data_IF_419798757201
#
_entry.id   IF_419798757201
#
_cell.length_a   1.000
_cell.length_b   1.000
_cell.length_c   1.000
_cell.angle_alpha   90.00
_cell.angle_beta   90.00
_cell.angle_gamma   90.00
#
_symmetry.space_group_name_H-M   'P 1'
#
loop_
_entity.id
_entity.type
_entity.pdbx_description
1 polymer ?
#
# COMPACT_ATOMS: atom_id res chain seq x y z
N UNK A 1 82.86 -51.09 14.57
CA UNK A 1 81.74 -50.01 14.47
C UNK A 1 80.86 -50.08 14.04
N UNK A 2 80.09 -49.09 14.69
CA UNK A 2 78.67 -49.65 15.25
C UNK A 2 78.17 -48.20 15.17
N UNK A 3 77.60 -48.01 13.56
CA UNK A 3 77.21 -46.81 13.29
C UNK A 3 75.50 -46.43 14.19
N UNK A 4 74.97 -45.31 14.86
CA UNK A 4 74.61 -45.00 15.76
C UNK A 4 73.03 -44.00 15.09
N UNK A 5 72.59 -44.59 14.17
CA UNK A 5 71.52 -44.10 13.11
C UNK A 5 70.25 -42.90 14.29
N UNK A 6 70.92 -41.54 14.26
CA UNK A 6 69.81 -40.68 15.09
C UNK A 6 68.53 -40.89 14.08
N UNK A 7 68.01 -41.21 14.70
CA UNK A 7 66.08 -40.49 14.14
C UNK A 7 65.93 -38.92 15.23
N UNK A 8 65.73 -38.54 13.98
CA UNK A 8 65.00 -37.31 14.48
C UNK A 8 63.49 -37.37 14.57
N UNK A 9 62.76 -37.20 14.98
CA UNK A 9 60.94 -36.85 15.39
C UNK A 9 60.89 -35.99 14.22
N UNK A 10 60.51 -36.36 13.22
CA UNK A 10 59.50 -35.26 12.21
C UNK A 10 58.26 -34.65 13.03
N UNK A 11 58.82 -33.61 14.17
CA UNK A 11 57.64 -32.64 14.73
C UNK A 11 56.49 -32.56 13.56
N UNK A 12 55.41 -33.21 13.86
CA UNK A 12 54.65 -33.59 12.76
C UNK A 12 54.31 -31.57 12.78
N UNK A 13 53.95 -30.63 11.85
CA UNK A 13 53.29 -29.46 12.61
C UNK A 13 51.92 -29.54 12.33
N UNK A 14 50.67 -30.05 13.33
CA UNK A 14 49.79 -29.80 13.22
C UNK A 14 49.20 -28.07 12.72
N UNK A 15 48.94 -28.43 11.47
CA UNK A 15 48.34 -26.97 10.66
C UNK A 15 46.98 -27.27 11.44
N UNK A 16 46.88 -25.91 12.37
CA UNK A 16 45.51 -25.59 13.09
C UNK A 16 44.86 -24.94 12.72
N UNK A 17 45.42 -24.07 11.32
CA UNK A 17 44.05 -23.48 10.11
C UNK A 17 43.48 -24.59 9.14
N UNK A 18 42.40 -24.77 9.31
CA UNK A 18 41.73 -25.02 8.23
C UNK A 18 41.51 -25.06 6.75
N UNK A 19 41.78 -23.99 6.16
CA UNK A 19 42.76 -23.14 4.98
C UNK A 19 41.83 -21.35 5.25
N UNK A 20 41.77 -20.77 3.99
CA UNK A 20 42.05 -19.46 4.13
C UNK A 20 40.63 -19.16 4.01
N UNK A 21 40.01 -17.98 4.69
CA UNK A 21 38.83 -17.74 5.03
C UNK A 21 38.50 -16.35 3.46
N UNK A 22 36.88 -16.62 3.34
CA UNK A 22 36.23 -16.07 2.46
C UNK A 22 36.33 -14.45 2.04
N UNK A 23 36.38 -14.03 1.27
CA UNK A 23 37.01 -12.87 0.37
C UNK A 23 36.43 -12.00 1.61
N UNK A 24 35.22 -11.88 1.86
CA UNK A 24 34.40 -11.30 2.73
C UNK A 24 34.83 -10.95 4.33
N UNK A 25 35.46 -11.79 4.84
CA UNK A 25 36.05 -11.93 6.28
C UNK A 25 37.86 -11.85 5.65
N UNK A 26 38.48 -11.89 5.05
CA UNK A 26 39.89 -11.33 4.43
C UNK A 26 40.74 -10.78 5.76
N UNK A 27 40.10 -9.74 6.28
CA UNK A 27 40.74 -9.26 7.57
C UNK A 27 40.77 -9.37 8.87
N UNK A 28 40.07 -10.60 9.06
CA UNK A 28 40.41 -11.48 10.15
C UNK A 28 40.95 -12.75 10.22
N UNK A 29 41.89 -12.55 9.30
CA UNK A 29 42.46 -13.61 8.82
C UNK A 29 43.89 -14.06 9.31
N UNK A 30 44.48 -14.91 9.90
CA UNK A 30 45.45 -14.92 10.99
C UNK A 30 45.52 -15.91 12.15
N UNK A 31 46.97 -16.33 12.49
CA UNK A 31 47.24 -17.38 13.62
C UNK A 31 46.26 -16.79 14.78
N UNK A 32 46.65 -15.74 15.18
CA UNK A 32 45.85 -15.39 16.32
C UNK A 32 44.14 -14.33 16.05
N UNK A 33 43.82 -14.25 15.13
CA UNK A 33 42.44 -14.23 14.83
C UNK A 33 41.46 -15.15 15.31
N UNK A 34 41.58 -16.59 15.40
CA UNK A 34 40.96 -17.83 15.56
C UNK A 34 39.24 -17.17 16.50
N UNK A 35 39.65 -16.52 17.39
CA UNK A 35 38.77 -15.97 18.29
C UNK A 35 37.75 -15.23 17.84
N UNK A 36 37.99 -14.38 17.21
CA UNK A 36 37.38 -13.50 16.38
C UNK A 36 36.25 -14.30 16.14
N UNK A 37 35.89 -15.62 15.83
CA UNK A 37 34.72 -16.22 15.29
C UNK A 37 34.74 -17.20 16.07
N UNK A 38 35.53 -17.71 16.51
CA UNK A 38 34.84 -19.11 17.32
C UNK A 38 35.53 -18.64 18.95
N UNK A 39 34.27 -19.15 19.73
CA UNK A 39 34.57 -19.27 21.47
C UNK A 39 35.09 -20.30 21.55
N UNK A 40 36.38 -20.63 22.34
CA UNK A 40 36.88 -21.65 22.82
C UNK A 40 36.66 -22.02 24.15
N UNK A 41 35.42 -23.07 24.17
CA UNK A 41 35.36 -23.34 25.12
C UNK A 41 34.81 -25.21 25.03
N UNK A 42 35.51 -25.85 26.24
CA UNK A 42 35.75 -27.41 26.49
C UNK A 42 34.20 -27.72 26.13
N UNK A 43 34.43 -28.44 24.85
CA UNK A 43 33.44 -29.66 24.65
C UNK A 43 32.78 -29.12 23.09
N UNK A 44 32.22 -28.05 22.59
CA UNK A 44 32.06 -27.63 21.38
C UNK A 44 32.19 -26.68 21.00
N UNK A 45 32.70 -26.44 19.31
CA UNK A 45 32.53 -25.12 18.81
C UNK A 45 31.32 -24.73 18.75
N UNK A 46 31.57 -23.33 19.23
CA UNK A 46 30.49 -22.09 19.21
C UNK A 46 31.01 -20.70 18.68
N UNK A 47 30.17 -20.15 17.80
CA UNK A 47 30.69 -19.11 16.70
C UNK A 47 29.91 -18.07 17.44
N UNK A 48 30.39 -16.49 16.87
CA UNK A 48 30.54 -15.32 16.87
C UNK A 48 29.64 -14.59 16.25
N UNK A 49 28.94 -15.75 15.21
CA UNK A 49 28.82 -14.93 13.72
C UNK A 49 27.93 -13.61 14.04
N UNK A 50 26.38 -13.68 15.18
CA UNK A 50 25.70 -12.23 15.41
C UNK A 50 26.50 -11.19 16.15
N UNK A 51 27.75 -11.27 16.67
CA UNK A 51 28.31 -10.00 17.71
C UNK A 51 28.63 -9.38 16.44
N UNK A 52 28.86 -9.35 15.23
CA UNK A 52 29.37 -8.81 14.71
C UNK A 52 27.95 -8.70 13.52
N UNK A 53 27.19 -9.59 13.11
CA UNK A 53 25.81 -9.48 11.96
C UNK A 53 24.74 -9.08 12.98
N UNK A 54 24.86 -7.91 13.21
CA UNK A 54 23.92 -7.34 14.34
C UNK A 54 22.59 -6.81 13.73
N UNK A 55 22.51 -6.92 12.19
CA UNK A 55 21.14 -6.73 11.45
C UNK A 55 20.65 -7.94 11.22
N UNK A 56 21.42 -8.90 11.21
CA UNK A 56 20.98 -10.39 11.10
C UNK A 56 20.06 -10.51 12.68
N UNK A 57 21.01 -10.64 13.50
CA UNK A 57 20.50 -10.65 14.58
C UNK A 57 19.59 -10.39 15.25
N UNK A 58 18.95 -9.12 15.18
CA UNK A 58 17.78 -8.12 15.25
C UNK A 58 16.71 -8.47 14.11
N UNK A 59 16.87 -9.45 13.08
CA UNK A 59 16.12 -9.82 12.11
C UNK A 59 15.69 -11.24 12.66
N UNK A 60 16.39 -11.76 13.41
CA UNK A 60 16.31 -13.34 13.85
C UNK A 60 15.16 -13.11 15.06
N UNK A 61 16.06 -12.31 15.91
CA UNK A 61 15.27 -11.71 17.38
C UNK A 61 14.14 -11.22 16.99
N UNK A 62 13.38 -10.38 15.96
CA UNK A 62 12.15 -9.79 15.46
C UNK A 62 11.26 -10.71 14.60
N UNK A 63 11.84 -12.38 14.78
CA UNK A 63 10.88 -13.13 13.62
C UNK A 63 10.72 -12.34 12.60
N UNK A 64 11.34 -11.63 11.79
CA UNK A 64 11.71 -10.75 10.32
C UNK A 64 12.78 -11.48 9.40
N UNK A 65 11.76 -11.89 8.05
CA UNK A 65 13.12 -12.70 6.62
C UNK A 65 13.20 -13.87 6.96
N UNK A 66 14.20 -14.34 5.84
CA UNK A 66 14.31 -15.15 5.40
C UNK A 66 15.09 -16.50 6.86
N UNK A 67 15.95 -15.75 7.57
CA UNK A 67 16.83 -16.08 8.76
C UNK A 67 15.86 -16.90 9.66
N UNK A 68 14.88 -15.91 9.73
CA UNK A 68 13.84 -16.38 11.14
C UNK A 68 12.80 -17.46 10.63
N UNK A 69 12.99 -17.82 9.09
CA UNK A 69 12.03 -18.89 9.42
C UNK A 69 12.64 -20.02 9.18
N UNK A 70 13.95 -20.42 9.44
CA UNK A 70 14.90 -21.45 9.73
C UNK A 70 14.45 -21.63 11.46
N UNK A 71 13.99 -21.53 12.12
CA UNK A 71 13.81 -21.03 13.28
C UNK A 71 14.38 -20.14 14.50
N UNK A 72 14.93 -21.04 16.04
CA UNK A 72 15.42 -20.55 17.02
C UNK A 72 16.67 -20.52 16.29
N UNK A 73 17.69 -19.69 16.33
CA UNK A 73 19.30 -19.90 16.56
C UNK A 73 19.43 -19.87 17.82
N UNK A 74 20.34 -21.43 18.19
CA UNK A 74 21.07 -21.41 18.94
C UNK A 74 22.39 -20.21 19.75
N UNK A 75 22.45 -20.69 20.86
CA UNK A 75 23.67 -19.91 21.46
C UNK A 75 24.71 -19.99 21.08
N UNK A 76 24.72 -21.29 20.57
CA UNK A 76 26.28 -21.96 20.12
C UNK A 76 26.46 -21.45 18.24
N UNK A 77 25.44 -20.59 17.78
CA UNK A 77 25.37 -20.32 16.31
C UNK A 77 26.06 -21.09 14.98
N UNK A 78 25.49 -22.79 15.89
CA UNK A 78 26.20 -23.59 14.85
C UNK A 78 25.31 -23.59 13.41
N UNK A 79 24.20 -23.55 13.97
CA UNK A 79 23.30 -23.18 12.33
C UNK A 79 23.52 -22.17 11.60
N UNK A 80 24.23 -21.23 11.72
CA UNK A 80 24.74 -20.23 10.68
C UNK A 80 25.93 -21.04 9.52
N UNK A 81 26.58 -21.79 10.78
CA UNK A 81 27.82 -22.79 9.84
C UNK A 81 27.49 -23.65 8.70
N UNK A 82 26.22 -24.20 9.08
CA UNK A 82 25.49 -25.43 7.94
C UNK A 82 25.50 -24.66 6.70
N UNK A 83 25.33 -23.51 6.25
CA UNK A 83 25.16 -22.63 5.18
C UNK A 83 25.67 -21.63 5.19
N UNK A 84 26.68 -20.91 6.05
CA UNK A 84 27.41 -19.83 5.27
C UNK A 84 28.93 -20.53 6.14
N UNK A 85 29.32 -21.50 5.69
CA UNK A 85 30.53 -22.50 5.97
C UNK A 85 32.16 -21.58 5.57
N UNK A 86 32.56 -21.12 6.39
CA UNK A 86 34.00 -20.28 6.25
C UNK A 86 35.17 -21.70 6.21
N UNK A 87 36.46 -21.09 5.72
CA UNK A 87 37.41 -21.90 5.50
C UNK A 87 37.58 -22.91 4.20
N UNK A 88 36.88 -22.33 3.15
CA UNK A 88 37.24 -23.14 1.87
C UNK A 88 37.86 -22.34 0.83
N UNK A 89 38.23 -21.34 1.27
CA UNK A 89 39.11 -20.75 0.10
C UNK A 89 38.40 -19.10 -0.21
N UNK A 90 39.52 -18.09 -0.35
CA UNK A 90 39.14 -16.73 -0.68
C UNK A 90 38.16 -16.62 -1.56
N UNK A 91 37.90 -17.32 -2.34
CA UNK A 91 36.71 -16.99 -3.88
C UNK A 91 35.56 -17.80 -3.47
N UNK A 92 35.16 -18.82 -2.02
CA UNK A 92 34.04 -19.26 -1.67
C UNK A 92 33.12 -18.43 -1.89
N UNK A 93 31.98 -18.35 -2.50
CA UNK A 93 30.82 -18.44 -2.10
C UNK A 93 29.96 -18.41 -0.97
N UNK A 94 29.64 -17.64 0.32
CA UNK A 94 29.52 -17.75 1.61
C UNK A 94 27.81 -17.56 1.46
N UNK A 95 27.29 -17.26 0.37
CA UNK A 95 25.74 -16.86 0.53
C UNK A 95 25.20 -18.35 -1.06
N UNK A 96 24.98 -19.08 -0.68
CA UNK A 96 24.58 -20.24 -1.04
C UNK A 96 23.03 -19.84 -1.32
N UNK A 97 22.77 -19.69 -2.88
CA UNK A 97 21.43 -19.85 -3.16
C UNK A 97 20.83 -21.49 -3.52
N UNK A 98 19.67 -22.04 -3.14
CA UNK A 98 18.76 -23.63 -3.47
C UNK A 98 17.67 -23.01 -3.69
N UNK A 99 17.34 -23.75 -4.73
CA UNK A 99 17.99 -23.73 -5.77
C UNK A 99 19.27 -23.19 -6.81
N UNK A 100 18.41 -22.39 -6.79
CA UNK A 100 19.48 -21.25 -7.50
C UNK A 100 18.57 -19.47 -7.10
N UNK A 101 19.01 -18.61 -7.52
CA UNK A 101 18.86 -16.97 -7.24
C UNK A 101 17.43 -17.15 -7.75
N UNK A 102 17.31 -17.46 -8.79
CA UNK A 102 16.29 -17.29 -10.03
C UNK A 102 14.30 -18.08 -9.20
N UNK A 103 14.87 -19.38 -8.79
CA UNK A 103 13.95 -20.06 -8.19
C UNK A 103 14.08 -19.49 -6.37
N UNK A 104 14.10 -18.78 -6.02
CA UNK A 104 14.06 -18.09 -4.54
C UNK A 104 12.85 -18.53 -4.35
N UNK A 105 12.27 -18.46 -3.44
CA UNK A 105 11.19 -18.43 -2.94
C UNK A 105 11.07 -17.67 -1.53
N UNK A 106 10.21 -16.82 -2.20
CA UNK A 106 9.67 -15.00 -1.38
C UNK A 106 9.37 -15.30 -0.39
N UNK A 107 8.19 -16.35 -0.09
CA UNK A 107 7.01 -16.81 0.57
C UNK A 107 7.78 -16.82 2.61
N UNK A 108 9.28 -17.36 2.42
CA UNK A 108 9.78 -17.98 3.16
C UNK A 108 10.61 -16.24 3.73
N UNK A 109 10.53 -15.05 2.97
CA UNK A 109 11.10 -14.07 3.19
C UNK A 109 9.69 -13.30 4.51
N UNK A 110 8.54 -13.64 4.44
CA UNK A 110 7.29 -12.71 4.85
C UNK A 110 6.82 -12.15 3.57
N UNK A 111 6.88 -12.53 2.40
CA UNK A 111 6.60 -11.35 1.24
C UNK A 111 6.53 -12.52 -0.42
N UNK A 112 5.08 -13.10 -0.23
CA UNK A 112 4.92 -13.91 -1.54
C UNK A 112 4.80 -12.94 -2.89
N UNK A 113 5.96 -13.46 -4.20
CA UNK A 113 6.00 -12.44 -5.30
C UNK A 113 4.70 -13.03 -6.22
N UNK A 114 4.04 -12.33 -5.99
CA UNK A 114 2.48 -12.87 -6.99
C UNK A 114 2.02 -11.98 -8.13
N UNK A 115 1.63 -12.59 -8.83
CA UNK A 115 1.16 -11.96 -9.73
C UNK A 115 2.14 -11.19 -11.28
N UNK A 116 1.95 -9.48 -11.45
CA UNK A 116 2.95 -9.06 -12.30
C UNK A 116 4.16 -8.95 -11.51
N UNK A 117 4.36 -9.27 -9.92
CA UNK A 117 5.34 -9.33 -9.02
C UNK A 117 6.48 -10.99 -9.43
N UNK A 118 5.94 -11.53 -9.72
CA UNK A 118 6.30 -13.33 -9.68
C UNK A 118 7.27 -12.76 -11.03
N UNK A 119 7.59 -12.62 -11.69
CA UNK A 119 8.08 -12.68 -12.74
C UNK A 119 9.61 -10.99 -13.00
N UNK A 120 9.34 -10.68 -12.19
CA UNK A 120 10.92 -9.63 -12.05
C UNK A 120 11.78 -10.15 -11.44
N UNK A 121 12.83 -9.41 -12.33
CA UNK A 121 13.91 -9.57 -12.30
C UNK A 121 14.56 -9.03 -10.36
N UNK A 122 15.51 -9.73 -9.77
CA UNK A 122 15.84 -9.15 -8.36
C UNK A 122 16.10 -8.24 -7.94
N UNK A 123 16.88 -7.41 -9.14
CA UNK A 123 17.17 -6.04 -9.17
C UNK A 123 15.96 -5.32 -9.62
N UNK A 124 15.18 -5.14 -9.69
CA UNK A 124 13.56 -4.45 -9.69
C UNK A 124 13.30 -4.30 -8.44
N UNK A 125 13.45 -4.88 -7.21
CA UNK A 125 13.42 -4.38 -5.98
C UNK A 125 13.96 -4.18 -4.87
N UNK A 126 15.67 -5.17 -5.29
CA UNK A 126 16.98 -4.90 -4.55
C UNK A 126 17.76 -4.17 -4.87
N UNK A 127 17.00 -2.75 -4.63
CA UNK A 127 18.03 -1.60 -4.94
C UNK A 127 18.01 -0.61 -3.69
N UNK A 128 18.90 0.35 -3.55
CA UNK A 128 18.92 1.34 -2.55
C UNK A 128 18.05 1.82 -2.24
N UNK A 129 17.34 2.40 -3.49
CA UNK A 129 16.08 3.45 -3.53
C UNK A 129 14.84 2.77 -2.68
N UNK A 130 14.65 1.09 -2.77
CA UNK A 130 13.59 0.37 -2.43
C UNK A 130 14.04 0.23 -0.75
N UNK A 131 14.90 0.47 -0.04
CA UNK A 131 15.45 0.42 1.33
C UNK A 131 14.90 1.19 1.93
N UNK A 132 14.09 0.78 2.76
CA UNK A 132 13.37 1.85 4.04
C UNK A 132 14.11 2.67 4.72
N UNK A 133 13.82 3.97 5.14
CA UNK A 133 14.79 4.92 5.68
C UNK A 133 15.22 4.32 6.70
N UNK A 134 14.07 3.88 7.58
CA UNK A 134 14.60 3.10 9.57
C UNK A 134 15.04 1.99 9.09
N UNK A 135 15.65 1.69 7.95
CA UNK A 135 16.27 0.40 8.24
C UNK A 135 17.85 0.47 7.58
N UNK A 136 18.27 1.98 7.08
CA UNK A 136 19.30 1.71 6.12
C UNK A 136 20.81 1.99 7.17
N UNK A 137 20.25 2.39 7.94
CA UNK A 137 21.51 2.86 9.54
C UNK A 137 21.28 0.84 10.33
N UNK A 138 20.76 0.48 10.08
CA UNK A 138 20.86 -0.69 10.72
C UNK A 138 21.13 -2.14 10.13
N UNK A 139 21.56 -1.68 8.32
CA UNK A 139 22.20 -2.69 7.62
C UNK A 139 23.65 -2.36 7.36
N UNK A 140 24.50 -3.45 8.16
CA UNK A 140 26.03 -4.00 8.05
C UNK A 140 26.56 -3.45 6.51
N UNK A 141 25.76 -4.20 5.55
CA UNK A 141 26.09 -3.55 3.88
C UNK A 141 27.04 -1.97 3.51
N UNK A 142 27.48 -1.82 3.08
CA UNK A 142 27.71 -0.17 2.51
C UNK A 142 27.18 0.23 1.27
N UNK A 143 27.19 -0.60 0.49
CA UNK A 143 26.61 -0.86 -0.57
C UNK A 143 25.14 -1.24 -0.69
N UNK A 144 24.34 -0.11 -0.41
CA UNK A 144 22.79 -0.66 -0.33
C UNK A 144 22.05 -1.65 -1.36
N UNK A 145 22.78 -1.15 -2.42
CA UNK A 145 22.74 -2.25 -4.16
C UNK A 145 23.08 -3.25 -3.68
N UNK A 146 23.71 -3.90 -2.77
CA UNK A 146 24.23 -5.10 -2.79
C UNK A 146 23.55 -6.19 -1.46
N UNK A 147 22.26 -5.62 -0.89
CA UNK A 147 22.01 -6.22 0.34
C UNK A 147 19.99 -6.63 -0.08
N UNK A 148 19.94 -7.44 0.02
CA UNK A 148 18.55 -7.96 0.24
C UNK A 148 17.68 -7.89 1.73
N UNK A 149 18.27 -6.73 2.29
CA UNK A 149 17.66 -6.53 3.56
C UNK A 149 16.84 -5.54 3.88
N UNK A 150 16.15 -5.11 4.37
CA UNK A 150 15.66 -3.50 4.62
C UNK A 150 14.62 -3.19 3.61
N UNK A 151 13.90 -4.06 2.46
CA UNK A 151 12.90 -3.81 1.49
C UNK A 151 11.69 -3.49 2.43
N UNK A 152 10.58 -2.61 2.29
CA UNK A 152 9.82 -2.19 2.93
C UNK A 152 8.22 -2.88 2.46
N UNK A 153 7.47 -3.23 2.42
CA UNK A 153 6.39 -3.50 2.34
C UNK A 153 5.38 -3.48 1.86
N UNK A 154 5.36 -2.24 1.54
CA UNK A 154 4.33 -1.07 1.79
C UNK A 154 4.44 -1.03 -0.35
N UNK A 155 3.02 -0.98 -0.48
CA UNK A 155 2.91 -0.91 -1.81
C UNK A 155 3.25 0.24 -2.41
N UNK A 156 3.06 1.72 -1.38
CA UNK A 156 4.07 3.23 -1.91
C UNK A 156 4.88 3.37 -1.79
N UNK A 157 6.08 2.19 -1.46
CA UNK A 157 7.42 2.28 -1.34
C UNK A 157 7.94 2.10 -2.54
N UNK A 158 7.49 1.37 -3.89
CA UNK A 158 7.81 1.64 -4.98
C UNK A 158 6.92 2.36 -6.24
N UNK A 159 6.22 2.02 -5.71
CA UNK A 159 4.55 2.66 -6.43
C UNK A 159 4.17 4.08 -6.05
N UNK A 160 4.15 4.86 -7.07
CA UNK A 160 3.48 6.54 -6.33
C UNK A 160 2.21 6.10 -6.63
N UNK A 161 1.45 6.98 -5.20
CA UNK A 161 0.10 6.84 -5.54
C UNK A 161 -0.60 8.13 -6.12
N UNK A 162 -1.27 7.87 -6.78
CA UNK A 162 -1.93 8.36 -7.95
C UNK A 162 -2.97 9.44 -6.68
N UNK A 163 -3.94 8.69 -6.17
CA UNK A 163 -4.70 9.05 -5.27
C UNK A 163 -3.88 10.67 -3.91
N UNK A 164 -3.34 10.68 -3.92
CA UNK A 164 -1.97 11.07 -3.09
C UNK A 164 -2.72 11.41 -2.07
N UNK A 165 -2.68 9.99 -1.20
CA UNK A 165 -3.27 9.45 0.04
C UNK A 165 -5.29 9.46 0.53
N UNK A 166 -5.40 9.93 -0.63
CA UNK A 166 -7.09 10.49 -0.41
C UNK A 166 -7.87 8.96 -0.21
N UNK A 167 -7.37 7.91 -0.73
CA UNK A 167 -7.91 6.59 -0.37
C UNK A 167 -7.67 5.34 0.74
N UNK A 168 -6.58 5.92 1.50
CA UNK A 168 -6.12 5.30 1.93
C UNK A 168 -4.83 4.43 1.53
N UNK A 169 -4.00 3.59 2.36
CA UNK A 169 -2.89 3.08 2.36
C UNK A 169 -3.05 1.03 2.28
N UNK A 170 -4.05 1.15 1.57
CA UNK A 170 -4.41 -0.36 1.63
C UNK A 170 -5.23 -0.09 0.15
N UNK A 171 -4.04 -0.06 -0.42
CA UNK A 171 -4.08 -0.48 -1.80
C UNK A 171 -5.16 -1.84 -2.91
N UNK A 172 -4.64 -2.98 -2.01
CA UNK A 172 -5.41 -4.57 -2.33
C UNK A 172 -6.72 -4.43 -2.49
N UNK A 173 -7.41 -3.11 -1.55
CA UNK A 173 -8.94 -3.29 -1.34
C UNK A 173 -9.67 -2.79 -2.85
N UNK A 174 -8.71 -2.07 -3.60
CA UNK A 174 -8.94 -1.67 -5.05
C UNK A 174 -8.14 -2.68 -6.15
N UNK A 175 -7.03 -2.67 -5.95
CA UNK A 175 -6.18 -3.21 -6.91
C UNK A 175 -5.85 -4.58 -6.70
N UNK A 176 -5.72 -5.35 -7.70
CA UNK A 176 -5.14 -6.96 -7.50
C UNK A 176 -3.61 -6.87 -8.02
N UNK A 177 -3.06 -7.63 -7.85
CA UNK A 177 -1.49 -8.07 -8.23
C UNK A 177 -1.41 -8.02 -9.67
N UNK A 178 -2.67 -8.98 -10.59
CA UNK A 178 -2.30 -8.91 -11.53
C UNK A 178 -2.60 -8.24 -12.80
N UNK A 179 -3.23 -7.14 -12.42
CA UNK A 179 -3.10 -5.77 -12.87
C UNK A 179 -3.53 -4.61 -12.18
N UNK A 180 -2.82 -3.62 -12.53
CA UNK A 180 -2.90 -2.23 -11.38
C UNK A 180 -4.06 -1.58 -11.99
N UNK A 181 -4.63 -1.66 -13.42
CA UNK A 181 -5.56 -1.29 -13.57
C UNK A 181 -7.02 -2.13 -13.94
N UNK A 182 -6.70 -3.24 -13.53
CA UNK A 182 -7.93 -3.91 -13.05
C UNK A 182 -8.36 -3.64 -11.43
N UNK A 183 -9.14 -3.01 -11.23
CA UNK A 183 -10.79 -3.48 -10.34
C UNK A 183 -10.12 -4.92 -9.48
N UNK A 184 -10.24 -4.88 -8.12
CA UNK A 184 -10.35 -6.33 -7.37
C UNK A 184 -12.00 -6.35 -7.15
N UNK A 185 -12.89 -5.21 -6.98
CA UNK A 185 -14.20 -5.56 -6.75
C UNK A 185 -14.97 -5.10 -7.93
N UNK A 186 -15.96 -5.64 -8.40
CA UNK A 186 -17.30 -5.42 -9.39
C UNK A 186 -17.30 -3.95 -9.09
N UNK A 187 -17.25 -3.82 -10.60
CA UNK A 187 -17.56 -2.36 -11.01
C UNK A 187 -19.32 -2.07 -10.31
N UNK A 188 -19.27 -1.01 -9.14
CA UNK A 188 -20.79 -1.25 -8.49
C UNK A 188 -20.85 -1.37 -7.24
N UNK A 189 -19.50 -1.76 -6.71
CA UNK A 189 -19.41 -2.37 -4.66
C UNK A 189 -18.55 -1.29 -4.65
N UNK A 190 -17.92 -0.25 -5.00
CA UNK A 190 -17.39 1.09 -3.76
C UNK A 190 -18.42 1.59 -3.15
N UNK A 191 -18.16 1.50 -2.08
CA UNK A 191 -19.06 2.09 -0.59
C UNK A 191 -18.74 3.58 -0.44
N UNK A 192 -19.35 4.25 -1.01
CA UNK A 192 -19.50 6.06 -0.97
C UNK A 192 -19.29 6.33 0.42
N UNK A 193 -20.14 5.88 1.02
CA UNK A 193 -20.07 5.74 2.59
C UNK A 193 -19.25 6.48 3.34
N UNK A 194 -17.99 5.58 2.97
CA UNK A 194 -16.76 5.62 3.55
C UNK A 194 -15.95 7.15 2.74
N UNK A 195 -16.68 7.90 2.12
CA UNK A 195 -15.90 9.03 0.99
C UNK A 195 -16.25 10.06 1.86
N UNK A 196 -16.09 11.88 1.57
CA UNK A 196 -16.41 13.10 1.63
C UNK A 196 -17.66 12.89 0.85
N UNK A 197 -18.44 12.23 0.32
CA UNK A 197 -19.73 12.04 -0.52
C UNK A 197 -20.36 10.88 -0.16
N UNK A 198 -21.39 10.86 0.27
CA UNK A 198 -21.90 9.30 0.70
C UNK A 198 -22.97 9.92 -0.70
N UNK A 199 -23.04 8.76 -1.15
CA UNK A 199 -24.51 8.17 -2.08
C UNK A 199 -26.01 8.10 -1.62
N UNK A 200 -26.84 8.67 -1.91
CA UNK A 200 -28.23 8.87 -1.33
C UNK A 200 -29.12 8.88 -2.32
N UNK A 201 -30.18 8.07 -1.87
CA UNK A 201 -31.51 8.16 -2.92
C UNK A 201 -30.95 7.39 -4.71
N UNK A 202 -31.58 8.03 -5.05
CA UNK A 202 -31.42 7.96 -7.01
C UNK A 202 -29.31 8.16 -7.31
N UNK A 203 -28.92 8.23 -6.90
CA UNK A 203 -27.47 8.67 -6.43
C UNK A 203 -26.53 7.64 -6.73
N UNK A 204 -27.25 6.58 -6.20
CA UNK A 204 -26.67 5.31 -5.59
C UNK A 204 -26.61 4.12 -6.56
N UNK A 205 -27.60 4.80 -7.92
CA UNK A 205 -27.87 3.73 -8.92
C UNK A 205 -27.08 4.46 -10.18
N UNK A 206 -26.36 5.99 -10.21
CA UNK A 206 -25.79 6.70 -11.38
C UNK A 206 -24.18 5.55 -11.77
N UNK A 207 -24.50 5.72 -12.92
CA UNK A 207 -23.15 5.13 -13.13
C UNK A 207 -21.95 5.84 -12.58
N UNK A 208 -20.05 5.31 -12.60
CA UNK A 208 -19.47 5.57 -11.84
C UNK A 208 -19.01 6.92 -13.07
N UNK A 209 -18.94 6.96 -14.27
CA UNK A 209 -18.53 7.71 -15.17
C UNK A 209 -19.48 9.13 -15.61
N UNK A 210 -21.00 9.16 -14.81
CA UNK A 210 -21.37 10.26 -14.68
C UNK A 210 -21.43 11.10 -13.45
N UNK A 211 -20.33 10.78 -13.18
CA UNK A 211 -19.51 11.82 -12.10
C UNK A 211 -17.93 11.73 -11.90
N UNK A 212 -17.81 10.70 -12.18
CA UNK A 212 -16.49 10.54 -12.70
C UNK A 212 -16.04 11.28 -13.88
N UNK A 213 -15.83 12.02 -14.74
CA UNK A 213 -15.37 12.56 -15.88
C UNK A 213 -14.03 12.03 -16.19
N UNK A 214 -13.44 12.17 -17.58
CA UNK A 214 -12.41 11.49 -17.95
C UNK A 214 -12.25 12.92 -18.03
N UNK A 215 -10.68 13.56 -17.12
CA UNK A 215 -10.01 14.74 -17.92
C UNK A 215 -9.40 14.18 -18.99
N UNK A 216 -8.56 15.64 -19.28
CA UNK A 216 -7.80 15.80 -20.22
C UNK A 216 -6.69 14.66 -20.76
N UNK A 217 -6.32 14.03 -19.54
CA UNK A 217 -5.25 12.49 -19.94
C UNK A 217 -6.27 11.14 -20.64
N UNK A 218 -8.14 11.20 -20.41
CA UNK A 218 -8.57 10.13 -21.00
C UNK A 218 -8.92 9.98 -19.68
N UNK A 219 -8.25 9.72 -18.16
CA UNK A 219 -8.48 8.88 -17.05
C UNK A 219 -9.64 9.86 -16.33
N UNK A 220 -10.34 8.79 -16.03
CA UNK A 220 -11.57 9.46 -14.79
C UNK A 220 -10.94 9.67 -13.59
N UNK A 221 -11.73 11.16 -13.20
CA UNK A 221 -11.07 11.54 -11.55
C UNK A 221 -12.05 11.19 -11.10
N UNK A 222 -11.11 10.31 -10.10
CA UNK A 222 -12.02 9.70 -8.79
C UNK A 222 -11.66 10.98 -7.66
N UNK A 223 -11.21 12.05 -7.93
CA UNK A 223 -10.42 12.73 -6.48
C UNK A 223 -10.92 14.30 -6.98
N UNK A 224 -11.08 15.41 -5.94
CA UNK A 224 -10.76 16.79 -6.72
C UNK A 224 -12.26 16.97 -7.15
N UNK A 225 -13.09 16.08 -6.96
CA UNK A 225 -14.73 16.84 -7.65
C UNK A 225 -15.55 17.59 -6.66
N UNK A 226 -16.01 18.62 -7.41
CA UNK A 226 -16.94 19.51 -6.19
C UNK A 226 -18.56 19.15 -6.25
N UNK A 227 -18.33 19.04 -5.28
CA UNK A 227 -19.69 18.15 -4.69
C UNK A 227 -20.55 19.53 -3.30
N UNK A 228 -19.62 20.39 -3.22
CA UNK A 228 -20.70 21.05 -2.21
C UNK A 228 -22.36 22.08 -2.46
N UNK A 229 -22.18 21.97 -3.47
CA UNK A 229 -23.79 22.30 -3.71
C UNK A 229 -24.27 21.43 -5.24
N UNK A 230 -25.89 21.52 -5.53
CA UNK A 230 -26.23 20.62 -5.86
C UNK A 230 -26.06 21.48 -7.61
N UNK A 231 -25.85 22.34 -7.63
CA UNK A 231 -25.37 22.84 -9.30
C UNK A 231 -23.80 22.79 -9.70
N UNK A 232 -22.85 22.67 -8.65
CA UNK A 232 -21.70 22.00 -8.82
C UNK A 232 -22.17 20.93 -10.29
N UNK A 233 -23.01 20.06 -10.50
CA UNK A 233 -23.67 18.83 -11.08
C UNK A 233 -24.09 18.98 -11.79
N UNK A 234 -25.59 19.79 -10.62
CA UNK A 234 -26.93 19.55 -11.92
C UNK A 234 -27.24 21.30 -12.15
N UNK A 235 -27.43 21.47 -13.58
CA UNK A 235 -28.26 22.54 -13.74
C UNK A 235 -29.22 23.37 -13.04
N UNK A 236 -29.49 23.92 -12.52
CA UNK A 236 -30.58 25.01 -11.93
C UNK A 236 -31.75 25.76 -13.17
N UNK A 237 -32.58 24.72 -13.01
CA UNK A 237 -34.03 24.88 -14.61
C UNK A 237 -34.68 26.28 -14.01
N UNK A 238 -34.54 26.74 -12.43
CA UNK A 238 -35.29 28.02 -11.88
C UNK A 238 -34.36 29.11 -12.27
N UNK A 239 -33.24 29.10 -13.01
CA UNK A 239 -32.29 30.03 -12.57
C UNK A 239 -32.25 31.28 -11.70
N UNK A 240 -32.06 31.01 -10.66
CA UNK A 240 -31.85 31.36 -9.15
C UNK A 240 -33.48 32.17 -8.86
N UNK A 241 -34.09 31.80 -9.57
CA UNK A 241 -36.05 32.67 -8.97
C UNK A 241 -35.87 32.37 -7.77
N UNK A 242 -35.45 31.09 -6.94
CA UNK A 242 -35.91 30.55 -5.78
C UNK A 242 -34.72 30.73 -4.58
N UNK A 243 -34.49 31.77 -3.90
CA UNK A 243 -33.93 31.75 -2.82
C UNK A 243 -33.63 30.76 -1.88
N UNK A 244 -32.61 30.37 -1.75
CA UNK A 244 -32.11 28.95 -0.54
C UNK A 244 -31.48 27.79 -1.15
N UNK A 245 -31.40 26.24 -0.17
CA UNK A 245 -31.12 25.30 -0.68
C UNK A 245 -31.96 24.72 -1.26
N UNK A 246 -31.67 24.21 -2.36
CA UNK A 246 -32.41 23.08 -3.23
C UNK A 246 -32.92 22.14 -2.56
N UNK A 247 -31.82 21.57 -1.35
CA UNK A 247 -32.67 20.90 -0.55
C UNK A 247 -34.02 20.98 0.29
N UNK A 248 -33.81 22.40 0.28
CA UNK A 248 -35.48 22.83 0.83
C UNK A 248 -36.67 21.97 0.04
N UNK A 249 -36.43 22.03 -0.91
CA UNK A 249 -37.94 21.48 -1.83
C UNK A 249 -37.54 19.96 -2.25
N UNK A 250 -36.27 19.81 -2.66
CA UNK A 250 -35.94 18.41 -3.44
C UNK A 250 -34.79 17.96 -2.06
N UNK A 251 -35.06 16.38 -3.32
CA UNK A 251 -34.24 15.05 -2.44
C UNK A 251 -33.19 14.15 -2.97
N UNK A 252 -32.32 13.35 -2.90
CA UNK A 252 -31.96 12.67 -3.78
C UNK A 252 -32.85 11.65 -4.26
N UNK A 253 -34.02 11.04 -3.69
CA UNK A 253 -34.73 10.53 -3.97
C UNK A 253 -36.03 9.99 -4.84
N UNK A 254 -35.91 11.36 -5.78
CA UNK A 254 -36.51 12.25 -6.85
C UNK A 254 -36.58 13.63 -6.58
N UNK A 255 -36.19 14.40 -7.74
CA UNK A 255 -35.55 15.63 -7.82
C UNK A 255 -37.24 15.92 -8.45
N UNK A 256 -38.32 14.90 -9.31
CA UNK A 256 -39.40 15.34 -9.03
C UNK A 256 -40.51 15.15 -8.19
N UNK A 257 -40.22 14.47 -7.05
CA UNK A 257 -40.70 14.48 -5.84
C UNK A 257 -40.58 15.93 -4.79
N UNK A 258 -40.60 17.38 -5.26
CA UNK A 258 -41.11 18.12 -4.12
C UNK A 258 -41.94 17.76 -3.17
N UNK A 259 -41.74 18.02 -1.91
CA UNK A 259 -42.64 17.90 -0.93
C UNK A 259 -43.93 19.08 -0.72
N UNK A 260 -44.88 19.18 -0.88
CA UNK A 260 -46.07 19.45 -0.81
C UNK A 260 -45.97 20.20 0.64
N UNK A 261 -45.52 20.17 1.42
CA UNK A 261 -45.30 20.69 2.69
C UNK A 261 -44.21 21.70 2.81
N UNK A 262 -43.22 21.37 2.19
CA UNK A 262 -42.12 21.99 1.78
C UNK A 262 -42.03 23.69 1.01
N UNK A 263 -43.20 22.89 -0.22
CA UNK A 263 -43.61 24.19 -0.99
C UNK A 263 -44.42 25.09 0.18
N UNK A 264 -45.34 24.96 0.70
CA UNK A 264 -46.36 25.34 1.55
C UNK A 264 -46.14 26.43 2.80
N UNK A 265 -45.04 26.18 3.35
CA UNK A 265 -44.12 26.91 4.21
C UNK A 265 -43.13 27.57 3.82
N UNK A 266 -42.65 27.61 2.68
CA UNK A 266 -41.46 28.35 2.15
C UNK A 266 -41.56 29.08 0.72
N UNK A 267 -42.46 28.50 0.01
CA UNK A 267 -42.18 29.46 -1.26
C UNK A 267 -43.76 30.60 -1.29
N UNK A 268 -42.49 31.51 -1.21
CA UNK A 268 -43.03 33.43 -1.87
C UNK A 268 -43.64 33.60 -2.86
N UNK A 269 -45.21 33.84 -2.78
CA UNK A 269 -45.48 33.97 -3.77
C UNK A 269 -45.50 35.51 -4.73
N UNK A 270 -45.02 36.30 -3.59
CA UNK A 270 -44.98 37.95 -3.39
C UNK A 270 -43.65 38.23 -4.35
N UNK A 271 -42.62 36.91 -4.55
CA UNK A 271 -41.48 37.12 -5.66
C UNK A 271 -41.84 36.74 -6.67
N UNK A 272 -43.26 36.75 -7.38
CA UNK A 272 -43.41 35.85 -8.55
C UNK A 272 -44.72 37.34 -9.55
N UNK A 273 -44.49 36.80 -10.39
CA UNK A 273 -45.53 37.82 -10.71
C UNK A 273 -47.16 37.62 -10.82
N UNK A 274 -47.29 36.72 -10.00
CA UNK A 274 -49.13 36.35 -9.22
C UNK A 274 -48.28 36.35 -7.65
N UNK A 275 -48.79 37.55 -6.92
CA UNK A 275 -48.76 37.97 -5.40
C UNK A 275 -49.82 37.02 -4.83
N UNK A 276 -49.98 36.23 -4.51
CA UNK A 276 -51.56 35.72 -3.69
C UNK A 276 -51.78 36.55 -2.94
N UNK A 277 -53.08 36.95 -2.71
CA UNK A 277 -53.75 38.39 -2.15
C UNK A 277 -55.03 37.64 -1.50
N UNK A 278 -55.45 38.42 -0.70
CA UNK A 278 -56.79 38.30 -0.13
C UNK A 278 -56.90 36.64 -0.25
N UNK A 279 -58.22 36.28 -0.43
CA UNK A 279 -58.03 34.41 -0.78
C UNK A 279 -57.58 34.00 -1.55
N UNK A 280 -56.72 34.22 -2.36
CA UNK A 280 -56.03 33.58 -2.85
C UNK A 280 -54.73 33.13 -2.15
N UNK A 281 -54.08 33.61 -1.16
CA UNK A 281 -53.76 33.59 0.18
C UNK A 281 -53.59 32.11 0.63
N UNK A 282 -55.17 31.81 0.58
CA UNK A 282 -55.53 30.31 1.36
C UNK A 282 -55.98 29.31 0.32
N UNK A 283 -55.92 29.62 -0.59
CA UNK A 283 -55.89 27.79 -1.57
C UNK A 283 -54.63 27.44 -1.90
N UNK A 284 -54.99 26.01 -1.79
CA UNK A 284 -54.13 25.35 -2.04
C UNK A 284 -53.06 25.28 -3.10
N UNK A 285 -51.49 25.27 -3.52
CA UNK A 285 -51.10 24.91 -4.70
C UNK A 285 -51.70 23.89 -5.28
N UNK A 286 -52.00 22.77 -5.40
CA UNK A 286 -52.59 21.56 -6.50
C UNK A 286 -54.17 22.40 -6.82
N UNK A 287 -54.84 23.71 -6.32
CA UNK A 287 -55.65 24.05 -6.94
C UNK A 287 -55.18 24.88 -8.11
N UNK A 288 -54.42 25.52 -8.63
CA UNK A 288 -53.51 26.05 -9.47
C UNK A 288 -52.85 24.94 -10.03
N UNK A 289 -51.82 24.33 -9.23
CA UNK A 289 -50.82 23.97 -9.82
C UNK A 289 -50.98 22.15 -10.19
N UNK A 290 -51.89 21.75 -11.24
CA UNK A 290 -52.36 20.69 -11.42
C UNK A 290 -51.88 19.64 -10.91
N UNK A 291 -52.04 18.68 -10.44
CA UNK A 291 -51.31 17.61 -10.31
C UNK A 291 -49.49 17.64 -9.96
N UNK A 292 -49.16 18.74 -9.55
CA UNK A 292 -47.74 19.44 -8.51
C UNK A 292 -46.60 19.64 -9.71
N UNK A 293 -47.43 20.07 -10.68
CA UNK A 293 -46.51 20.48 -12.10
C UNK A 293 -46.36 21.65 -11.80
N UNK A 294 -45.25 22.20 -11.33
CA UNK A 294 -44.75 23.97 -10.94
C UNK A 294 -43.84 24.23 -12.02
N UNK A 295 -44.08 23.30 -13.79
CA UNK A 295 -43.28 24.06 -14.35
C UNK A 295 -44.31 24.78 -15.29
N UNK A 296 -45.99 23.73 -15.32
CA UNK A 296 -47.58 24.62 -16.26
C UNK A 296 -46.96 25.85 -16.18
N UNK A 297 -47.14 27.05 -16.72
CA UNK A 297 -47.78 27.93 -17.00
C UNK A 297 -49.30 28.21 -16.44
N UNK A 298 -48.99 28.82 -15.31
CA UNK A 298 -50.80 28.99 -14.83
C UNK A 298 -51.47 30.14 -15.13
N UNK A 299 -52.07 30.28 -16.19
CA UNK A 299 -52.89 31.46 -16.39
C UNK A 299 -53.44 32.48 -14.95
N UNK A 300 -53.31 33.19 -15.49
CA UNK A 300 -53.56 34.61 -14.13
C UNK A 300 -54.53 35.86 -14.20
N UNK A 301 -54.21 36.00 -15.60
CA UNK A 301 -54.03 37.37 -16.40
C UNK A 301 -56.12 38.07 -16.83
N UNK A 302 -56.62 37.28 -16.10
CA UNK A 302 -58.19 37.33 -15.35
C UNK A 302 -58.67 36.47 -14.91
N UNK A 303 -59.85 36.98 -13.80
CA UNK A 303 -60.79 36.43 -13.13
C UNK A 303 -61.49 35.50 -13.11
N UNK A 304 -61.28 34.79 -14.91
CA UNK A 304 -61.91 33.30 -15.56
C UNK A 304 -61.08 32.69 -15.83
N UNK A 305 -59.91 33.43 -15.44
CA UNK A 305 -58.28 31.86 -16.44
C UNK A 305 -58.23 30.94 -15.25
#
# INVERSE_FOLDING_TARGET
MWAWLLLIPAAGWAQISPGPLARAHQSLSGATQCTSCHKLAAGAASFKCLECHRDIASRVEARRGLHASFGAVSPSQKECATCHSEHNGENFALIRWNPTPGAFDHSKTGYALEGKHAGLACARCHTAAHVAAGERASISVKDLNRTYLGLSRACVSCHQDQHQGRLGQNCQQCHGLTGWKSLSFPVGQFDHSRTRYALTGLHQQVACQKCHLAGADGKPRYTGLSFSTCTACHADPHRGTFAGSCQSCHNTGGWKRVSAAAVNERFDHSQTKFPLLGKHAEVRCDQCHAGGDFKRPVAFQKCSD
#
